data_IF_040750779500
#
_entry.id   IF_040750779500
#
_cell.length_a   1.000
_cell.length_b   1.000
_cell.length_c   1.000
_cell.angle_alpha   90.00
_cell.angle_beta   90.00
_cell.angle_gamma   90.00
#
_symmetry.space_group_name_H-M   'P 1'
#
loop_
_entity.id
_entity.type
_entity.pdbx_description
1 polymer ?
#
# COMPACT_ATOMS: atom_id res chain seq x y z
N UNK A 1 -55.59 -6.99 43.29
CA UNK A 1 -54.51 -5.54 43.41
C UNK A 1 -53.37 -6.54 43.51
N UNK A 2 -52.29 -6.71 43.49
CA UNK A 2 -51.34 -6.11 41.93
C UNK A 2 -50.98 -6.80 40.93
N UNK A 3 -51.38 -6.05 39.68
CA UNK A 3 -50.31 -6.46 38.24
C UNK A 3 -48.69 -6.47 38.68
N UNK A 4 -48.17 -7.22 38.45
CA UNK A 4 -46.95 -7.18 37.88
C UNK A 4 -46.44 -7.79 36.70
N UNK A 5 -46.00 -6.54 35.59
CA UNK A 5 -45.72 -6.84 34.58
C UNK A 5 -44.38 -7.37 34.38
N UNK A 6 -43.98 -8.40 33.84
CA UNK A 6 -42.59 -8.84 33.67
C UNK A 6 -42.23 -8.31 32.30
N UNK A 7 -41.79 -7.22 32.00
CA UNK A 7 -40.92 -6.45 30.69
C UNK A 7 -39.84 -7.44 30.48
N UNK A 8 -39.52 -7.60 29.12
CA UNK A 8 -39.01 -8.73 28.44
C UNK A 8 -37.01 -7.57 28.18
N UNK A 9 -36.34 -7.47 28.41
CA UNK A 9 -35.39 -6.46 28.78
C UNK A 9 -34.18 -7.13 27.27
N UNK A 10 -34.60 -6.20 26.20
CA UNK A 10 -34.26 -6.70 24.99
C UNK A 10 -32.25 -6.12 25.30
N UNK A 11 -31.94 -7.02 25.40
CA UNK A 11 -30.32 -7.08 25.36
C UNK A 11 -29.72 -6.62 23.95
N UNK A 12 -29.74 -5.52 23.54
CA UNK A 12 -29.25 -4.64 22.62
C UNK A 12 -27.31 -4.96 22.73
N UNK A 13 -27.45 -6.08 22.22
CA UNK A 13 -25.70 -7.07 22.26
C UNK A 13 -24.84 -6.09 20.93
N UNK A 14 -23.92 -4.86 21.48
CA UNK A 14 -23.10 -4.12 20.55
C UNK A 14 -22.83 -5.34 19.54
N UNK A 15 -22.64 -5.11 18.52
CA UNK A 15 -21.68 -6.07 17.04
C UNK A 15 -20.24 -5.51 17.31
N UNK A 16 -19.64 -6.74 18.31
CA UNK A 16 -17.98 -6.81 18.12
C UNK A 16 -17.74 -6.59 16.75
N UNK A 17 -17.65 -5.78 16.33
CA UNK A 17 -16.90 -5.87 15.19
C UNK A 17 -15.35 -6.56 15.28
N UNK A 18 -15.70 -7.97 14.70
CA UNK A 18 -14.27 -8.56 14.72
C UNK A 18 -13.32 -7.90 14.26
N UNK A 19 -12.29 -7.53 15.12
CA UNK A 19 -10.83 -7.10 14.44
C UNK A 19 -10.21 -7.38 13.21
N UNK A 20 -10.47 -6.85 12.10
CA UNK A 20 -9.60 -7.17 10.99
C UNK A 20 -7.99 -6.89 11.61
N UNK A 21 -7.48 -8.21 10.42
CA UNK A 21 -6.48 -8.06 10.96
C UNK A 21 -5.27 -7.05 10.31
N UNK A 22 -5.23 -5.80 11.32
CA UNK A 22 -4.86 -4.80 10.78
C UNK A 22 -2.98 -4.57 10.65
N UNK A 23 -2.40 -5.95 10.81
CA UNK A 23 -1.18 -6.30 10.68
C UNK A 23 -0.38 -5.55 9.16
N UNK A 24 -1.64 -5.15 8.23
CA UNK A 24 -1.20 -5.30 6.90
C UNK A 24 -1.28 -3.50 6.27
N UNK A 25 -0.09 -2.92 6.25
CA UNK A 25 -0.40 -2.00 5.62
C UNK A 25 -0.25 -1.57 4.14
N UNK A 26 -1.01 -0.51 3.62
CA UNK A 26 -1.34 -0.75 2.09
C UNK A 26 -0.36 0.65 1.17
N UNK A 27 0.25 0.55 0.39
CA UNK A 27 1.00 1.58 -0.32
C UNK A 27 -0.30 2.57 -1.61
N UNK A 28 -0.24 3.96 -1.21
CA UNK A 28 -1.63 4.39 -2.02
C UNK A 28 -0.53 5.14 -3.24
N UNK A 29 -0.63 5.43 -4.04
CA UNK A 29 -0.30 6.65 -4.84
C UNK A 29 -1.48 7.82 -5.40
N UNK A 30 -0.51 8.88 -4.83
CA UNK A 30 -1.90 10.19 -4.66
C UNK A 30 -1.15 11.50 -5.26
N UNK A 31 -2.43 11.50 -6.21
CA UNK A 31 -2.04 12.62 -7.37
C UNK A 31 -2.40 14.70 -6.88
N UNK A 32 -1.66 14.87 -6.46
CA UNK A 32 -2.09 16.83 -5.99
C UNK A 32 -3.35 16.43 -4.31
N UNK A 33 -2.15 14.93 -4.54
CA UNK A 33 -2.88 14.80 -2.33
C UNK A 33 -4.00 14.02 -2.30
N UNK A 34 -4.63 13.67 -3.57
CA UNK A 34 -5.91 13.13 -3.71
C UNK A 34 -5.24 11.27 -4.32
N UNK A 35 -5.61 10.27 -3.40
CA UNK A 35 -5.62 9.16 -4.03
C UNK A 35 -5.65 8.92 -5.50
N UNK A 36 -5.18 8.36 -6.37
CA UNK A 36 -5.37 7.85 -7.76
C UNK A 36 -6.69 6.48 -7.61
N UNK A 37 -7.79 6.23 -8.38
CA UNK A 37 -8.57 5.37 -8.46
C UNK A 37 -8.22 4.25 -9.06
N UNK A 38 -8.79 3.23 -8.54
CA UNK A 38 -8.05 1.77 -9.36
C UNK A 38 -8.77 1.42 -10.85
N UNK A 39 -8.98 2.31 -11.34
CA UNK A 39 -9.73 2.12 -12.43
C UNK A 39 -8.71 3.18 -13.58
N UNK A 40 -8.91 2.61 -14.57
CA UNK A 40 -8.12 2.75 -15.84
C UNK A 40 -7.40 4.49 -15.94
N UNK A 41 -6.43 4.84 -15.19
CA UNK A 41 -5.95 6.06 -15.11
C UNK A 41 -4.92 6.49 -16.10
N UNK A 42 -4.88 7.61 -16.59
CA UNK A 42 -3.76 8.17 -17.11
C UNK A 42 -2.86 8.49 -16.45
N UNK A 43 -1.40 8.25 -16.70
CA UNK A 43 -0.42 8.23 -15.37
C UNK A 43 0.19 9.85 -15.90
N UNK A 44 0.34 9.77 -14.57
CA UNK A 44 0.50 11.22 -14.41
C UNK A 44 2.46 11.60 -14.25
N UNK A 45 2.93 12.71 -14.33
CA UNK A 45 3.99 12.81 -14.24
C UNK A 45 5.01 12.62 -13.33
N UNK A 46 4.08 12.81 -12.22
CA UNK A 46 4.72 13.13 -11.09
C UNK A 46 3.68 12.79 -9.83
N UNK A 47 3.83 11.87 -9.08
CA UNK A 47 3.06 11.43 -7.96
C UNK A 47 3.78 11.15 -6.66
N UNK A 48 2.93 10.78 -5.20
CA UNK A 48 3.03 10.58 -4.29
C UNK A 48 2.97 9.49 -3.84
N UNK A 49 4.06 8.80 -3.11
CA UNK A 49 4.09 7.39 -3.03
C UNK A 49 3.45 7.78 -1.40
N UNK A 50 2.56 7.07 -0.73
CA UNK A 50 2.55 7.18 0.78
C UNK A 50 1.89 5.56 1.02
N UNK A 51 2.63 5.16 2.10
CA UNK A 51 1.86 3.74 3.06
C UNK A 51 1.34 4.46 4.21
N UNK A 52 -0.09 3.66 4.36
CA UNK A 52 -1.24 3.93 4.92
C UNK A 52 -1.39 2.43 5.54
N UNK A 53 -2.32 2.69 6.79
CA UNK A 53 -3.01 1.86 7.14
C UNK A 53 -4.39 1.05 6.12
N UNK A 54 -4.54 -0.38 6.61
CA UNK A 54 -5.97 -0.82 5.91
C UNK A 54 -7.02 -0.18 5.52
N UNK A 55 -7.99 -0.08 5.04
CA UNK A 55 -9.46 0.18 5.30
C UNK A 55 -9.92 -0.33 6.52
N UNK A 56 -10.27 0.50 8.09
CA UNK A 56 -11.11 0.24 9.07
C UNK A 56 -10.19 0.00 10.46
N UNK A 57 -8.79 0.07 9.93
CA UNK A 57 -7.88 -0.09 10.94
C UNK A 57 -7.43 1.54 11.71
N UNK A 58 -6.73 1.79 12.31
CA UNK A 58 -6.24 2.61 13.39
C UNK A 58 -5.23 3.54 12.90
N UNK A 59 -5.21 4.61 12.90
CA UNK A 59 -4.49 5.54 12.14
C UNK A 59 -3.05 5.24 12.77
N UNK A 60 -2.12 5.11 11.52
CA UNK A 60 -0.45 4.99 11.68
C UNK A 60 0.16 5.80 10.54
N UNK A 61 1.26 6.13 11.64
CA UNK A 61 2.32 6.77 10.19
C UNK A 61 3.20 6.02 9.69
N UNK A 62 3.63 5.32 8.39
CA UNK A 62 4.93 5.01 8.22
C UNK A 62 5.65 5.39 6.84
N UNK A 63 6.78 5.43 7.41
CA UNK A 63 7.87 5.70 6.14
C UNK A 63 8.26 4.35 5.35
N UNK A 64 8.91 4.72 4.18
CA UNK A 64 9.22 3.62 3.75
C UNK A 64 10.81 4.36 3.07
N UNK A 65 11.60 3.19 2.92
CA UNK A 65 13.02 3.44 2.47
C UNK A 65 13.92 3.66 1.11
N UNK A 66 12.88 2.53 0.50
CA UNK A 66 12.76 2.25 -1.07
C UNK A 66 12.06 1.66 -1.45
N UNK A 67 10.91 2.08 -2.54
CA UNK A 67 10.40 1.28 -3.48
C UNK A 67 10.60 1.38 -4.80
N UNK A 68 10.19 0.08 -5.79
CA UNK A 68 10.30 0.25 -6.70
C UNK A 68 9.21 0.30 -7.52
N UNK A 69 9.45 0.73 -8.54
CA UNK A 69 7.79 1.45 -9.70
C UNK A 69 8.34 0.90 -11.00
N UNK A 70 7.45 -0.14 -11.44
CA UNK A 70 7.88 -0.49 -12.71
C UNK A 70 6.42 -0.57 -13.44
N UNK A 71 6.59 -0.29 -14.87
CA UNK A 71 5.76 -0.26 -15.92
C UNK A 71 5.39 -1.81 -16.22
N UNK A 72 4.49 -2.68 -16.33
CA UNK A 72 3.95 -3.70 -16.41
C UNK A 72 2.84 -4.16 -17.41
N UNK A 73 3.19 -4.78 -19.08
CA UNK A 73 2.80 -5.35 -20.00
C UNK A 73 2.46 -6.91 -20.37
N UNK A 74 1.49 -7.13 -20.22
CA UNK A 74 0.74 -8.38 -20.27
C UNK A 74 1.77 -9.32 -19.17
N UNK A 75 1.99 -8.67 -18.01
CA UNK A 75 2.15 -9.29 -16.90
C UNK A 75 3.86 -9.57 -16.96
N UNK A 76 4.53 -8.50 -17.93
CA UNK A 76 5.97 -8.35 -18.14
C UNK A 76 6.66 -7.29 -17.89
N UNK A 77 7.74 -6.92 -16.91
CA UNK A 77 8.21 -5.28 -16.65
C UNK A 77 8.54 -4.90 -17.77
N UNK A 78 8.12 -4.02 -17.90
CA UNK A 78 9.21 -2.76 -19.63
C UNK A 78 10.04 -1.85 -18.82
N UNK A 79 11.06 -1.73 -19.09
CA UNK A 79 12.14 -1.04 -18.64
C UNK A 79 11.63 0.41 -19.32
N UNK A 80 12.31 1.12 -18.15
CA UNK A 80 13.58 0.98 -16.96
C UNK A 80 12.41 0.84 -15.66
N UNK A 81 13.00 0.17 -14.88
CA UNK A 81 12.85 -0.26 -13.46
C UNK A 81 12.86 1.29 -12.44
N UNK A 82 12.19 1.85 -11.88
CA UNK A 82 12.54 3.08 -10.96
C UNK A 82 12.64 2.67 -9.67
N UNK A 83 13.38 3.17 -9.03
CA UNK A 83 13.81 3.05 -7.10
C UNK A 83 13.49 4.49 -6.87
N UNK A 84 12.49 4.22 -5.86
CA UNK A 84 12.11 5.38 -5.22
C UNK A 84 12.52 5.64 -3.93
N UNK A 85 13.24 6.47 -3.18
CA UNK A 85 13.25 6.39 -2.07
C UNK A 85 13.13 7.93 -2.30
N UNK A 86 12.05 9.07 -2.13
CA UNK A 86 11.49 9.67 -1.27
C UNK A 86 9.92 9.79 -1.56
N UNK A 87 9.02 10.04 -0.88
CA UNK A 87 7.63 9.80 -1.08
C UNK A 87 7.67 9.94 -2.61
N UNK A 88 7.79 11.55 -3.22
CA UNK A 88 8.11 12.23 -4.20
C UNK A 88 8.52 11.03 -5.24
N UNK A 89 7.54 10.24 -6.37
CA UNK A 89 8.00 9.35 -7.39
C UNK A 89 8.19 10.33 -8.91
N UNK A 90 9.06 10.33 -9.50
CA UNK A 90 8.87 11.21 -10.66
C UNK A 90 8.79 9.75 -11.50
N UNK A 91 7.84 10.07 -12.44
CA UNK A 91 7.02 9.05 -13.51
C UNK A 91 7.11 9.28 -14.86
N UNK A 92 8.26 10.45 -15.56
CA UNK A 92 8.40 11.12 -16.81
C UNK A 92 8.83 9.65 -17.49
N UNK A 93 9.71 9.15 -16.50
CA UNK A 93 10.34 8.22 -17.63
C UNK A 93 9.30 7.19 -18.35
N UNK A 94 8.56 6.81 -18.20
CA UNK A 94 7.34 5.87 -18.28
C UNK A 94 6.53 6.57 -19.54
N UNK A 95 6.40 7.73 -19.29
CA UNK A 95 5.38 8.37 -20.27
C UNK A 95 5.35 8.12 -21.60
N UNK A 96 6.65 8.08 -22.23
CA UNK A 96 7.35 7.87 -23.58
C UNK A 96 6.74 6.59 -23.84
N UNK A 97 6.41 5.57 -22.99
CA UNK A 97 6.45 3.94 -22.95
C UNK A 97 5.12 3.41 -22.65
N UNK A 98 4.66 4.20 -21.79
CA UNK A 98 3.30 3.07 -21.80
C UNK A 98 1.93 3.58 -22.51
N UNK A 99 1.40 2.42 -22.62
CA UNK A 99 0.38 2.34 -23.63
C UNK A 99 -1.03 1.71 -22.79
N UNK A 100 -2.19 1.55 -22.93
CA UNK A 100 -3.05 1.79 -22.84
C UNK A 100 -3.37 -0.24 -22.55
N UNK A 101 -3.56 -0.28 -21.43
CA UNK A 101 -3.87 -1.92 -20.88
C UNK A 101 -2.31 -1.86 -20.64
N UNK A 102 -1.46 -1.23 -19.79
CA UNK A 102 -0.34 -1.40 -19.24
C UNK A 102 -0.90 -0.95 -17.59
N UNK A 103 0.26 -1.47 -16.54
CA UNK A 103 -0.22 -1.91 -15.35
C UNK A 103 0.92 -0.96 -14.64
N UNK A 104 0.65 0.20 -13.95
CA UNK A 104 1.73 0.65 -12.73
C UNK A 104 1.71 0.01 -11.80
N UNK A 105 3.13 -0.94 -11.47
CA UNK A 105 3.27 -1.64 -10.42
C UNK A 105 4.32 -0.91 -9.30
N UNK A 106 3.14 -1.20 -8.06
CA UNK A 106 4.35 -0.50 -6.82
C UNK A 106 4.91 -1.64 -6.37
N UNK A 107 6.31 -2.08 -5.34
CA UNK A 107 6.44 -2.47 -4.20
C UNK A 107 7.55 -1.97 -3.92
N UNK A 108 6.90 -2.37 -1.73
CA UNK A 108 7.97 -1.75 -0.69
C UNK A 108 8.21 -3.24 -0.02
N UNK A 109 9.16 -3.70 -0.36
CA UNK A 109 9.93 -4.75 0.33
C UNK A 109 9.18 -4.36 2.46
N UNK A 110 8.93 -5.45 2.83
CA UNK A 110 8.73 -5.25 4.55
C UNK A 110 9.81 -4.52 5.18
N UNK A 111 11.07 -4.82 4.87
CA UNK A 111 12.03 -4.44 5.49
C UNK A 111 12.51 -2.86 5.62
N UNK A 112 11.75 -2.28 4.04
CA UNK A 112 12.06 -0.77 3.89
C UNK A 112 10.77 -0.13 4.33
N UNK A 113 9.94 -0.73 5.03
CA UNK A 113 8.83 -0.20 6.37
C UNK A 113 9.32 0.10 7.54
N UNK A 114 8.93 1.29 7.83
CA UNK A 114 8.80 1.37 9.27
C UNK A 114 7.98 2.06 9.75
N UNK A 115 7.02 1.91 10.91
CA UNK A 115 6.07 2.65 11.78
C UNK A 115 6.62 3.70 12.56
N UNK A 116 6.02 4.83 12.44
CA UNK A 116 6.92 6.42 13.35
C UNK A 116 5.99 6.42 14.55
N UNK A 117 6.58 6.37 15.34
CA UNK A 117 5.32 6.63 16.88
C UNK A 117 5.40 8.03 17.08
N UNK A 118 4.57 8.69 17.85
CA UNK A 118 4.34 10.04 18.45
C UNK A 118 5.69 10.59 18.31
N UNK A 119 6.48 10.30 19.10
CA UNK A 119 7.86 11.25 19.54
C UNK A 119 8.91 11.08 18.46
N UNK A 120 8.44 10.35 16.87
CA UNK A 120 9.05 10.40 15.77
C UNK A 120 10.25 9.26 15.61
N UNK A 121 10.10 8.50 16.39
CA UNK A 121 11.19 7.46 16.52
C UNK A 121 10.22 6.64 15.70
N UNK A 122 11.47 5.99 14.92
CA UNK A 122 11.15 5.32 13.53
C UNK A 122 11.26 3.31 14.05
N UNK A 123 9.95 2.74 14.55
CA UNK A 123 10.27 1.12 14.36
C UNK A 123 10.06 0.44 13.10
N UNK A 124 11.00 -0.57 13.16
CA UNK A 124 11.18 -1.43 11.47
C UNK A 124 9.72 -2.17 11.53
N UNK A 125 9.07 -2.13 10.73
CA UNK A 125 7.48 -2.99 10.69
C UNK A 125 8.04 -4.59 10.82
N UNK A 126 8.72 -4.89 10.44
CA UNK A 126 9.25 -6.37 10.99
C UNK A 126 10.41 -6.26 11.39
N UNK A 127 10.86 -7.24 12.80
CA UNK A 127 11.50 -7.18 13.73
C UNK A 127 13.04 -7.58 13.03
N UNK A 128 13.98 -7.03 13.16
CA UNK A 128 15.51 -6.79 13.10
C UNK A 128 16.16 -8.23 12.54
N UNK A 129 15.51 -9.87 13.39
CA UNK A 129 15.98 -10.70 12.84
C UNK A 129 15.23 -11.77 11.21
N UNK A 130 14.07 -10.89 10.66
CA UNK A 130 13.23 -11.14 10.02
C UNK A 130 14.09 -10.00 8.75
N UNK A 131 14.75 -9.11 9.11
CA UNK A 131 14.96 -8.27 7.93
C UNK A 131 16.67 -8.81 7.68
N UNK A 132 17.16 -9.30 8.21
CA UNK A 132 18.75 -9.98 8.37
C UNK A 132 18.68 -11.06 7.68
N UNK A 133 17.67 -11.67 7.25
CA UNK A 133 17.53 -12.34 5.62
C UNK A 133 17.84 -11.37 4.64
N UNK A 134 19.28 -10.67 4.16
CA UNK A 134 19.49 -10.62 3.00
C UNK A 134 19.43 -11.68 2.43
N UNK A 135 18.40 -11.33 1.06
CA UNK A 135 18.68 -12.13 -0.54
C UNK A 135 19.81 -11.60 -1.03
N UNK A 136 20.90 -11.83 -1.06
CA UNK A 136 22.26 -11.49 -2.01
C UNK A 136 20.73 -11.12 -3.70
N UNK A 137 19.68 -11.52 -3.98
CA UNK A 137 18.95 -11.95 -5.14
C UNK A 137 17.63 -11.68 -4.54
N UNK A 138 16.82 -10.76 -4.69
CA UNK A 138 15.44 -10.84 -4.84
C UNK A 138 14.80 -12.15 -4.60
N UNK A 139 14.28 -12.46 -3.57
CA UNK A 139 14.03 -14.37 -4.07
C UNK A 139 12.50 -14.22 -4.07
N UNK A 140 12.07 -14.02 -5.26
CA UNK A 140 10.38 -14.46 -5.24
C UNK A 140 10.10 -15.38 -4.57
N UNK A 141 10.62 -16.55 -4.61
CA UNK A 141 10.46 -17.96 -3.89
C UNK A 141 10.28 -18.28 -2.76
N UNK A 142 10.89 -17.51 -1.67
CA UNK A 142 10.73 -17.60 -0.19
C UNK A 142 9.66 -16.50 0.31
N UNK A 143 8.74 -16.85 1.34
CA UNK A 143 7.65 -15.95 2.31
C UNK A 143 8.69 -14.89 2.61
N UNK A 144 9.98 -15.19 2.94
CA UNK A 144 10.90 -13.61 3.09
C UNK A 144 10.70 -12.30 2.26
N UNK A 145 10.50 -12.47 1.17
CA UNK A 145 10.31 -11.29 0.18
C UNK A 145 9.15 -10.81 0.27
N UNK A 146 8.37 -10.46 1.35
CA UNK A 146 7.25 -10.36 1.24
C UNK A 146 7.32 -8.74 1.46
N UNK A 147 6.21 -7.62 0.79
CA UNK A 147 6.56 -6.41 0.69
C UNK A 147 4.81 -5.74 0.45
N UNK A 148 4.70 -4.81 0.33
CA UNK A 148 3.50 -4.15 0.19
C UNK A 148 3.55 -3.93 -1.26
N UNK A 149 1.96 -4.09 -2.35
CA UNK A 149 2.58 -3.92 -3.49
C UNK A 149 0.81 -3.00 -4.10
N UNK A 150 1.20 -2.50 -5.12
CA UNK A 150 -0.23 -1.73 -5.40
C UNK A 150 0.31 -1.80 -7.09
N UNK A 151 -1.39 -1.50 -8.14
CA UNK A 151 -0.75 -2.05 -9.06
C UNK A 151 -2.85 -0.80 -9.74
N UNK A 152 -1.95 -0.13 -10.51
CA UNK A 152 -3.01 0.81 -11.35
C UNK A 152 -2.84 0.51 -13.05
N UNK A 153 -3.55 0.44 -12.69
CA UNK A 153 -4.71 0.02 -14.61
C UNK A 153 -4.34 1.49 -15.61
N UNK A 154 -3.55 1.53 -16.65
CA UNK A 154 -3.14 2.57 -17.18
C UNK A 154 -3.93 2.88 -18.54
N UNK A 155 -4.60 3.89 -18.89
CA UNK A 155 -5.24 4.44 -20.10
C UNK A 155 -4.76 5.18 -20.61
N UNK A 156 -4.14 5.56 -22.36
CA UNK A 156 -3.44 6.66 -22.84
C UNK A 156 -4.45 7.51 -23.28
N UNK A 157 -4.36 8.71 -22.70
CA UNK A 157 -5.02 9.65 -23.12
C UNK A 157 -5.47 9.69 -24.86
N UNK A 158 -6.55 9.58 -25.63
CA UNK A 158 -6.68 9.84 -26.92
C UNK A 158 -5.88 10.91 -27.57
N UNK A 159 -5.04 11.00 -28.64
CA UNK A 159 -4.51 12.00 -29.44
C UNK A 159 -5.62 13.12 -29.67
#
# INVERSE_FOLDING_TARGET
MCKALLAPLLLLAPAAFAQSDCAKPVVQLLRNGQPLAATASALPAAATLRVAPDAGCPAQEYRFRHAEVTLMRHGRPVLPILLVEKPQADLRPFLSYYQTGDQLNIFIAYQNVATVAADGTLTPLLPAKAARRQPSQLDLRTTDSKGISFSLPLAKPAP
#
